data_IF_111169371127
#
_entry.id   IF_111169371127
#
_cell.length_a   1.000
_cell.length_b   1.000
_cell.length_c   1.000
_cell.angle_alpha   90.00
_cell.angle_beta   90.00
_cell.angle_gamma   90.00
#
_symmetry.space_group_name_H-M   'P 1'
#
loop_
_entity.id
_entity.type
_entity.pdbx_description
1 polymer ?
#
# COMPACT_ATOMS: atom_id res chain seq x y z
N UNK A 1 -7.41 -17.62 -28.81
CA UNK A 1 -7.46 -16.20 -27.54
C UNK A 1 -8.41 -15.11 -28.27
N UNK A 2 -9.34 -15.09 -27.92
CA UNK A 2 -10.31 -13.83 -28.63
C UNK A 2 -9.55 -12.24 -28.33
N UNK A 3 -10.04 -11.61 -29.25
CA UNK A 3 -9.83 -10.06 -29.72
C UNK A 3 -9.91 -9.73 -28.36
N UNK A 4 -11.20 -9.62 -27.74
CA UNK A 4 -11.29 -8.75 -26.23
C UNK A 4 -10.46 -9.56 -24.98
N UNK A 5 -9.76 -10.11 -25.25
CA UNK A 5 -8.35 -10.49 -24.00
C UNK A 5 -7.39 -10.29 -24.74
N UNK A 6 -7.00 -10.03 -26.27
CA UNK A 6 -5.77 -8.83 -26.00
C UNK A 6 -6.22 -7.61 -25.85
N UNK A 7 -7.51 -7.05 -25.94
CA UNK A 7 -7.96 -5.33 -25.86
C UNK A 7 -7.61 -5.38 -24.07
N UNK A 8 -8.33 -6.05 -23.64
CA UNK A 8 -8.12 -6.09 -22.17
C UNK A 8 -6.41 -5.74 -21.49
N UNK A 9 -5.93 -7.27 -22.63
CA UNK A 9 -3.99 -7.20 -22.34
C UNK A 9 -3.55 -5.96 -22.67
N UNK A 10 -3.67 -5.53 -23.73
CA UNK A 10 -3.37 -4.05 -24.00
C UNK A 10 -3.34 -3.25 -23.25
N UNK A 11 -5.21 -2.66 -22.56
CA UNK A 11 -5.26 -2.03 -21.99
C UNK A 11 -4.70 -2.12 -20.44
N UNK A 12 -4.59 -3.30 -20.18
CA UNK A 12 -3.74 -3.33 -19.01
C UNK A 12 -2.31 -3.05 -18.57
N UNK A 13 -1.52 -3.72 -19.96
CA UNK A 13 -0.28 -3.21 -20.01
C UNK A 13 -0.11 -1.67 -20.43
N UNK A 14 -1.02 -0.61 -21.04
CA UNK A 14 -1.09 0.19 -20.86
C UNK A 14 -1.15 1.35 -20.05
N UNK A 15 -2.17 1.29 -18.92
CA UNK A 15 -1.94 1.31 -17.80
C UNK A 15 -0.87 1.32 -16.92
N UNK A 16 0.18 0.40 -17.35
CA UNK A 16 1.58 -0.20 -16.66
C UNK A 16 2.59 0.76 -17.29
N UNK A 17 1.91 0.97 -18.72
CA UNK A 17 3.62 1.44 -19.38
C UNK A 17 3.33 3.00 -19.21
N UNK A 18 2.53 4.04 -18.91
CA UNK A 18 2.29 5.83 -18.85
C UNK A 18 3.07 5.60 -17.08
N UNK A 19 4.52 5.46 -17.08
CA UNK A 19 5.37 5.73 -16.20
C UNK A 19 5.54 7.12 -16.44
N UNK A 20 4.36 8.25 -15.94
CA UNK A 20 5.02 9.51 -15.93
C UNK A 20 6.28 9.53 -14.83
N UNK A 21 7.18 9.63 -15.36
CA UNK A 21 8.81 9.87 -14.43
C UNK A 21 8.25 11.56 -14.55
N UNK A 22 7.30 11.88 -12.83
CA UNK A 22 7.09 12.89 -12.25
C UNK A 22 8.22 13.24 -11.65
N UNK A 23 9.22 14.21 -12.09
CA UNK A 23 10.46 14.29 -10.84
C UNK A 23 9.38 15.60 -9.67
N UNK A 24 8.89 14.41 -8.89
CA UNK A 24 7.79 14.76 -7.83
C UNK A 24 8.83 15.55 -6.80
N UNK A 25 9.16 16.53 -5.95
CA UNK A 25 10.05 16.60 -4.85
C UNK A 25 9.42 16.20 -3.74
N UNK A 26 10.54 15.66 -2.61
CA UNK A 26 10.04 14.48 -2.19
C UNK A 26 9.02 15.56 -1.24
N UNK A 27 8.70 16.95 -1.08
CA UNK A 27 8.23 18.29 -0.08
C UNK A 27 6.54 17.97 -0.58
N UNK A 28 6.48 17.62 -2.49
CA UNK A 28 5.53 17.48 -2.90
C UNK A 28 4.71 16.13 -2.97
N UNK A 29 5.34 14.63 -2.58
CA UNK A 29 5.06 13.80 -1.81
C UNK A 29 4.63 13.39 -0.75
N UNK A 30 5.45 14.71 0.31
CA UNK A 30 4.94 14.33 1.29
C UNK A 30 3.37 14.95 1.49
N UNK A 31 3.34 16.63 0.90
CA UNK A 31 1.70 17.06 1.35
C UNK A 31 1.18 16.09 0.12
N UNK A 32 0.87 15.39 -0.79
CA UNK A 32 0.07 14.35 -1.53
C UNK A 32 -0.19 13.50 -0.53
N UNK A 33 0.75 13.06 -0.23
CA UNK A 33 0.62 11.87 1.63
C UNK A 33 -0.55 12.81 2.31
N UNK A 34 0.04 13.52 2.81
CA UNK A 34 -1.09 14.55 3.99
C UNK A 34 -2.62 14.39 3.32
N UNK A 35 -2.75 15.18 2.11
CA UNK A 35 -3.67 15.46 1.11
C UNK A 35 -5.16 13.90 1.16
N UNK A 36 -3.81 12.72 0.94
CA UNK A 36 -4.88 11.68 0.68
C UNK A 36 -5.13 11.37 1.79
N UNK A 37 -4.58 11.33 3.32
CA UNK A 37 -4.87 10.79 4.70
C UNK A 37 -5.55 11.03 4.70
N UNK A 38 -5.92 12.85 5.21
CA UNK A 38 -6.84 13.73 5.17
C UNK A 38 -7.97 13.49 4.87
N UNK A 39 -8.19 13.40 3.69
CA UNK A 39 -8.96 13.03 2.32
C UNK A 39 -9.64 11.81 3.47
N UNK A 40 -9.32 10.64 3.47
CA UNK A 40 -9.66 8.97 3.80
C UNK A 40 -10.77 9.37 5.48
N UNK A 41 -9.60 10.45 6.42
CA UNK A 41 -10.25 10.70 7.70
C UNK A 41 -11.64 10.86 7.79
N UNK A 42 -11.92 12.09 6.65
CA UNK A 42 -13.04 13.06 6.41
C UNK A 42 -14.11 11.87 5.92
N UNK A 43 -13.44 10.81 5.06
CA UNK A 43 -14.92 10.19 4.35
C UNK A 43 -15.47 8.99 5.05
N UNK A 44 -14.06 8.26 6.17
CA UNK A 44 -14.86 7.73 7.40
C UNK A 44 -15.37 8.69 8.33
N UNK A 45 -15.35 9.70 8.82
CA UNK A 45 -15.96 10.83 9.63
C UNK A 45 -17.06 10.37 9.23
N UNK A 46 -17.39 10.99 7.42
CA UNK A 46 -18.86 11.20 6.80
C UNK A 46 -19.35 9.40 6.95
N UNK A 47 -19.13 8.68 7.11
CA UNK A 47 -19.51 6.98 7.25
C UNK A 47 -19.18 6.10 6.28
N UNK A 48 -18.21 6.80 5.55
CA UNK A 48 -17.72 5.81 4.66
C UNK A 48 -16.95 4.46 5.12
N UNK A 49 -17.01 3.36 4.54
CA UNK A 49 -15.86 2.20 4.69
C UNK A 49 -14.78 2.85 4.44
N UNK A 50 -13.78 2.20 5.40
CA UNK A 50 -12.37 3.04 5.07
C UNK A 50 -11.66 1.94 3.74
N UNK A 51 -11.91 1.03 3.34
CA UNK A 51 -11.81 0.52 2.08
C UNK A 51 -12.34 1.63 0.99
N UNK A 52 -13.46 1.70 1.21
CA UNK A 52 -13.83 2.95 -0.14
C UNK A 52 -13.30 4.32 0.14
N UNK A 53 -13.18 4.68 1.71
CA UNK A 53 -12.73 5.78 1.64
C UNK A 53 -10.83 5.92 1.17
N UNK A 54 -10.12 4.84 1.21
CA UNK A 54 -8.82 4.43 0.25
C UNK A 54 -8.78 4.47 -0.73
N UNK A 55 -9.75 4.01 -1.75
CA UNK A 55 -9.85 3.70 -3.10
C UNK A 55 -10.79 5.36 -3.56
N UNK A 56 -11.36 5.64 -2.89
CA UNK A 56 -12.16 7.17 -3.56
C UNK A 56 -10.73 8.29 -3.10
N UNK A 57 -10.21 8.47 -2.29
CA UNK A 57 -9.10 9.41 -1.77
C UNK A 57 -7.91 9.19 -3.22
N UNK A 58 -7.49 8.04 -3.44
CA UNK A 58 -6.79 7.21 -3.95
C UNK A 58 -7.11 8.25 -5.26
N UNK A 59 -8.15 7.86 -6.04
CA UNK A 59 -8.39 8.23 -7.04
C UNK A 59 -8.71 10.07 -7.58
N UNK A 60 -9.17 10.49 -6.08
CA UNK A 60 -8.80 11.89 -6.31
C UNK A 60 -7.73 12.53 -6.27
N UNK A 61 -7.04 12.15 -5.47
CA UNK A 61 -5.18 12.88 -5.65
C UNK A 61 -4.65 12.34 -6.51
N UNK A 62 -4.66 11.25 -7.37
CA UNK A 62 -4.25 10.60 -8.31
C UNK A 62 -2.67 10.61 -8.44
N UNK A 63 -2.06 10.75 -9.42
CA UNK A 63 -0.69 10.23 -9.32
C UNK A 63 -0.21 8.92 -8.88
N UNK A 64 1.10 9.65 -8.24
CA UNK A 64 1.81 8.07 -7.56
C UNK A 64 0.94 7.48 -6.16
N UNK A 65 -0.32 8.66 -5.55
CA UNK A 65 -0.99 7.74 -4.33
C UNK A 65 -1.62 6.80 -5.05
N UNK A 66 -2.28 6.69 -6.41
CA UNK A 66 -3.14 5.93 -6.53
C UNK A 66 -2.48 4.76 -7.33
N UNK A 67 -1.23 5.13 -7.69
CA UNK A 67 -0.18 3.90 -8.43
C UNK A 67 -0.28 3.10 -6.88
N UNK A 68 0.35 3.78 -5.59
CA UNK A 68 0.83 3.12 -4.87
C UNK A 68 -0.32 2.47 -4.09
N UNK A 69 -1.43 2.98 -4.12
CA UNK A 69 -2.50 2.41 -3.18
C UNK A 69 -3.00 1.03 -3.99
N UNK A 70 -2.79 0.98 -5.68
CA UNK A 70 -3.16 0.07 -6.20
C UNK A 70 -2.12 -1.09 -5.82
N UNK A 71 -0.83 -0.77 -5.85
CA UNK A 71 0.21 -1.86 -5.65
C UNK A 71 -0.14 -2.54 -3.93
N UNK A 72 -0.73 -1.69 -3.26
CA UNK A 72 -1.14 -2.31 -1.96
C UNK A 72 -2.40 -3.07 -2.22
N UNK A 73 -2.75 -2.93 -3.06
CA UNK A 73 -4.12 -3.42 -3.12
C UNK A 73 -4.00 -5.13 -4.04
N UNK A 74 -3.94 -4.70 -4.78
CA UNK A 74 -2.90 -5.84 -5.48
C UNK A 74 -2.34 -7.40 -4.69
N UNK A 75 -1.52 -6.60 -3.87
CA UNK A 75 -0.46 -7.25 -2.42
C UNK A 75 -1.53 -7.83 -1.34
N UNK A 76 -2.54 -6.69 -1.03
CA UNK A 76 -3.22 -7.66 -0.04
C UNK A 76 -3.92 -8.56 -0.65
N UNK A 77 -4.46 -8.37 -1.78
CA UNK A 77 -5.38 -9.63 -2.80
C UNK A 77 -4.63 -10.75 -2.35
N UNK A 78 -3.19 -10.59 -3.14
CA UNK A 78 -2.39 -11.89 -3.11
C UNK A 78 -2.01 -12.60 -1.74
N UNK A 79 -1.99 -11.69 -0.68
CA UNK A 79 -1.54 -12.49 0.49
C UNK A 79 -2.90 -12.99 1.48
N UNK A 80 -3.99 -12.68 0.68
CA UNK A 80 -5.10 -13.90 1.48
C UNK A 80 -5.89 -14.58 0.53
N UNK A 81 -5.75 -14.57 -1.13
CA UNK A 81 -5.92 -15.35 -1.78
C UNK A 81 -4.99 -16.89 -1.47
N UNK A 82 -6.49 -18.09 -1.09
CA UNK A 82 -5.49 -18.98 -0.12
C UNK A 82 -5.11 -20.27 -1.58
N UNK A 83 -4.44 -19.59 -2.57
CA UNK A 83 -4.20 -20.55 -3.46
C UNK A 83 -2.51 -19.70 -4.51
N UNK A 84 -2.81 -18.64 -3.37
CA UNK A 84 -1.41 -17.62 -3.63
C UNK A 84 -0.19 -18.77 -2.98
N UNK A 85 1.00 -18.05 -4.15
CA UNK A 85 1.97 -18.62 -3.23
C UNK A 85 2.56 -17.92 -1.91
N UNK A 86 2.46 -16.41 -2.02
CA UNK A 86 2.34 -15.54 -0.69
C UNK A 86 1.63 -16.08 0.56
N UNK A 87 -0.32 -16.81 0.30
CA UNK A 87 -0.62 -16.92 1.32
C UNK A 87 -0.01 -18.01 2.04
N UNK A 88 0.49 -18.52 1.43
CA UNK A 88 1.19 -19.83 1.87
C UNK A 88 2.35 -19.73 2.77
N UNK A 89 3.13 -18.93 2.82
CA UNK A 89 4.20 -18.35 3.31
C UNK A 89 4.11 -18.06 4.63
N UNK A 90 5.29 -18.94 5.66
CA UNK A 90 4.98 -18.06 7.39
C UNK A 90 4.89 -16.68 7.20
N UNK A 91 6.13 -16.16 6.32
CA UNK A 91 6.28 -15.02 6.54
C UNK A 91 5.89 -13.60 5.87
N UNK A 92 4.83 -14.24 5.44
CA UNK A 92 3.73 -13.74 4.31
C UNK A 92 3.85 -11.69 4.44
N UNK A 93 3.71 -11.47 5.72
CA UNK A 93 3.70 -10.08 5.57
C UNK A 93 5.35 -9.36 5.32
N UNK A 94 6.19 -10.25 5.86
CA UNK A 94 7.52 -9.11 5.04
C UNK A 94 7.99 -9.54 3.59
N UNK A 95 7.34 -10.66 2.99
CA UNK A 95 7.29 -10.74 1.67
C UNK A 95 6.61 -10.02 0.99
N UNK A 96 4.98 -9.55 1.47
CA UNK A 96 5.08 -8.59 0.53
C UNK A 96 4.76 -7.31 0.66
N UNK A 97 5.72 -6.90 2.03
CA UNK A 97 6.50 -5.50 2.03
C UNK A 97 7.68 -5.44 0.91
N UNK A 98 8.29 -6.40 1.08
CA UNK A 98 9.51 -6.97 0.38
C UNK A 98 9.35 -6.60 -1.24
N UNK A 99 7.87 -7.14 -1.50
CA UNK A 99 7.77 -7.48 -3.23
C UNK A 99 7.01 -6.09 -3.31
N UNK A 100 6.98 -5.29 -2.47
CA UNK A 100 6.22 -3.76 -2.78
C UNK A 100 7.32 -2.24 -3.02
N UNK A 101 8.21 -2.80 -1.83
CA UNK A 101 9.22 -1.72 -1.92
C UNK A 101 10.56 -2.30 -2.98
N UNK A 102 11.20 -1.02 -3.45
CA UNK A 102 12.36 -0.89 -4.37
C UNK A 102 13.37 -1.44 -3.95
N UNK A 103 13.52 -1.34 -2.49
CA UNK A 103 15.21 -1.74 -1.46
C UNK A 103 15.52 -3.87 -1.89
N UNK A 104 15.79 -3.67 -3.21
CA UNK A 104 16.54 -5.24 -3.57
C UNK A 104 17.92 -4.83 -4.17
N UNK A 105 18.70 -4.80 -3.59
CA UNK A 105 20.28 -5.07 -4.20
C UNK A 105 20.50 -6.31 -4.19
N UNK A 106 20.53 -6.74 -5.51
CA UNK A 106 20.38 -8.29 -6.02
C UNK A 106 21.70 -9.24 -5.08
N UNK A 107 21.81 -8.69 -3.96
CA UNK A 107 23.14 -8.99 -3.51
C UNK A 107 23.12 -9.56 -2.31
N UNK A 108 21.95 -8.98 -1.43
CA UNK A 108 21.22 -9.73 0.04
C UNK A 108 20.14 -9.45 0.17
N UNK A 109 19.43 -10.86 1.08
CA UNK A 109 17.71 -11.00 1.58
C UNK A 109 17.68 -10.42 2.70
N UNK A 110 18.70 -9.64 3.46
CA UNK A 110 18.05 -8.89 4.35
C UNK A 110 17.54 -7.44 3.90
N UNK A 111 16.37 -7.01 4.43
CA UNK A 111 15.85 -5.76 4.66
C UNK A 111 16.61 -4.65 5.16
N UNK A 112 16.97 -3.93 4.17
CA UNK A 112 17.92 -2.13 4.54
C UNK A 112 16.87 -1.49 5.93
N UNK A 113 17.98 -1.11 6.85
CA UNK A 113 16.65 -0.11 7.59
C UNK A 113 16.59 1.07 6.93
N UNK A 114 15.36 1.60 7.56
CA UNK A 114 15.08 2.60 6.89
C UNK A 114 15.80 4.07 6.86
N UNK A 115 16.12 5.32 6.05
CA UNK A 115 17.06 5.74 6.02
C UNK A 115 16.21 7.02 5.58
N UNK A 116 16.63 7.74 5.22
CA UNK A 116 16.57 9.51 4.52
C UNK A 116 15.91 9.14 3.26
N UNK A 117 16.61 8.17 2.93
CA UNK A 117 16.74 7.60 1.27
C UNK A 117 15.37 6.87 1.09
N UNK A 118 14.73 5.76 2.16
CA UNK A 118 13.96 4.83 1.69
C UNK A 118 12.68 5.55 1.07
N UNK A 119 12.19 5.63 0.05
CA UNK A 119 11.02 6.08 -0.78
C UNK A 119 9.39 5.96 0.46
N UNK A 120 9.47 7.10 0.82
CA UNK A 120 8.21 7.77 1.53
C UNK A 120 7.08 6.94 0.98
N UNK A 121 6.82 6.72 -0.06
CA UNK A 121 5.81 6.32 -1.24
C UNK A 121 5.87 4.48 -1.15
N UNK A 122 6.74 3.36 -0.50
CA UNK A 122 6.66 2.49 0.16
C UNK A 122 6.02 2.41 1.48
N UNK A 123 6.51 3.78 2.20
CA UNK A 123 5.24 3.70 3.76
C UNK A 123 4.13 3.92 3.39
N UNK A 124 3.65 4.61 2.15
CA UNK A 124 2.19 4.00 2.00
C UNK A 124 1.52 3.52 1.62
N UNK A 125 2.47 2.48 0.67
CA UNK A 125 1.67 1.56 0.41
C UNK A 125 1.94 0.23 1.31
N UNK A 126 2.71 0.33 1.93
CA UNK A 126 2.91 -0.76 3.01
C UNK A 126 2.09 -0.47 4.42
N UNK A 127 1.63 0.93 4.84
CA UNK A 127 0.66 1.00 5.70
C UNK A 127 -0.68 0.83 5.10
N UNK A 128 -1.19 0.44 4.05
CA UNK A 128 -2.14 0.53 3.63
C UNK A 128 -2.33 -1.27 3.41
N UNK A 129 -1.17 -1.86 2.95
CA UNK A 129 -1.75 -3.05 3.06
C UNK A 129 -1.92 -3.39 4.52
N UNK A 130 -1.30 -3.20 5.54
CA UNK A 130 -1.57 -3.52 6.93
C UNK A 130 -3.29 -3.36 7.39
N UNK A 131 -3.82 -1.71 6.81
CA UNK A 131 -4.77 -1.63 7.08
C UNK A 131 -5.96 -2.49 6.43
N UNK A 132 -5.59 -2.76 5.06
CA UNK A 132 -6.10 -3.38 3.98
C UNK A 132 -6.25 -4.91 4.62
N UNK A 133 -5.69 -5.67 4.87
CA UNK A 133 -5.49 -7.30 5.45
C UNK A 133 -6.05 -7.19 7.16
N UNK A 134 -5.78 -6.71 7.85
CA UNK A 134 -5.90 -6.63 9.04
C UNK A 134 -6.97 -5.75 9.75
N UNK A 135 -7.95 -4.95 9.19
CA UNK A 135 -8.87 -3.73 8.87
C UNK A 135 -10.47 -4.41 9.18
N UNK A 136 -10.30 -5.43 8.37
CA UNK A 136 -11.62 -6.39 9.15
C UNK A 136 -11.90 -7.62 10.28
N UNK A 137 -10.77 -7.75 10.34
CA UNK A 137 -10.54 -8.69 11.85
C UNK A 137 -10.96 -8.28 13.40
N UNK A 138 -11.79 -8.70 14.33
CA UNK A 138 -11.73 -8.69 15.36
C UNK A 138 -10.43 -7.91 15.91
N UNK A 139 -10.42 -6.46 16.55
CA UNK A 139 -9.58 -6.30 16.93
C UNK A 139 -8.26 -5.86 16.40
N UNK A 140 -9.10 -5.49 14.73
CA UNK A 140 -7.94 -5.14 14.01
C UNK A 140 -7.19 -4.20 13.82
N UNK A 141 -6.86 -2.75 14.73
CA UNK A 141 -6.20 -1.90 14.82
C UNK A 141 -4.58 -2.47 15.91
N UNK A 142 -5.13 -3.54 16.60
CA UNK A 142 -4.16 -3.72 17.11
C UNK A 142 -3.51 -4.81 16.93
N UNK A 143 -4.18 -5.64 15.84
CA UNK A 143 -3.60 -6.90 14.90
C UNK A 143 -2.81 -6.35 14.09
N UNK A 144 -3.09 -4.96 13.25
CA UNK A 144 -2.43 -4.33 12.46
C UNK A 144 -1.03 -3.71 12.78
N UNK A 145 -0.82 -2.94 13.75
CA UNK A 145 0.07 -2.53 14.65
C UNK A 145 1.10 -4.24 14.96
N UNK A 146 0.83 -4.79 15.69
CA UNK A 146 1.45 -5.79 16.17
C UNK A 146 2.02 -6.76 14.83
N UNK A 147 1.57 -6.77 13.78
CA UNK A 147 2.01 -7.53 12.37
C UNK A 147 2.92 -6.52 11.94
N UNK A 148 2.65 -4.54 11.78
CA UNK A 148 3.59 -4.04 11.17
C UNK A 148 5.11 -4.54 12.06
N UNK A 149 4.68 -4.01 13.67
CA UNK A 149 6.25 -4.15 14.69
C UNK A 149 7.12 -5.69 14.45
N UNK A 150 6.40 -5.98 13.30
CA UNK A 150 7.26 -7.91 13.11
C UNK A 150 7.83 -7.47 12.16
N UNK A 151 8.19 -6.63 11.70
CA UNK A 151 8.94 -6.08 9.81
C UNK A 151 8.96 -4.79 9.84
N UNK A 152 10.38 -4.81 9.13
CA UNK A 152 11.66 -3.95 8.76
C UNK A 152 11.01 -3.00 8.02
N UNK A 153 11.84 -1.69 7.81
CA UNK A 153 11.28 -0.24 7.17
C UNK A 153 10.95 0.35 8.73
N UNK A 154 10.18 1.32 7.67
CA UNK A 154 9.99 2.72 8.77
C UNK A 154 8.33 1.97 9.27
N UNK A 155 8.53 1.53 10.62
CA UNK A 155 7.35 1.02 11.17
C UNK A 155 6.66 2.10 12.05
N UNK A 156 7.68 3.08 12.58
CA UNK A 156 6.82 4.44 13.27
C UNK A 156 5.97 4.74 12.22
N UNK A 157 6.27 5.42 10.89
CA UNK A 157 5.24 6.01 10.02
C UNK A 157 4.56 5.37 9.40
N UNK A 158 4.78 3.91 9.47
CA UNK A 158 3.59 2.69 8.82
C UNK A 158 2.41 2.79 10.32
N UNK A 159 3.02 2.90 11.26
CA UNK A 159 1.81 2.73 12.42
C UNK A 159 1.30 3.98 12.65
N UNK A 160 1.93 5.18 12.30
CA UNK A 160 0.42 6.40 11.95
C UNK A 160 -0.26 6.35 11.66
N UNK A 161 0.21 5.81 10.15
CA UNK A 161 -0.72 6.03 9.31
C UNK A 161 -1.75 4.47 9.32
N UNK A 162 -1.75 4.12 9.84
CA UNK A 162 -2.34 2.71 10.57
C UNK A 162 -3.02 3.01 11.85
N UNK A 163 -2.57 3.72 12.18
CA UNK A 163 -3.99 4.62 13.66
C UNK A 163 -4.71 5.42 12.81
N UNK A 164 -4.60 6.79 12.14
CA UNK A 164 -5.43 7.35 10.98
C UNK A 164 -6.61 6.86 10.79
N UNK A 165 -6.50 5.84 10.49
CA UNK A 165 -7.32 4.62 9.50
C UNK A 165 -7.81 3.85 10.31
N UNK A 166 -7.70 3.14 10.80
CA UNK A 166 -8.44 1.96 11.87
C UNK A 166 -8.54 2.59 13.30
N UNK A 167 -7.99 3.44 13.73
CA UNK A 167 -8.56 4.57 15.16
C UNK A 167 -10.04 5.10 14.93
N UNK A 168 -10.35 5.32 13.59
CA UNK A 168 -11.36 5.71 13.11
C UNK A 168 -12.87 4.81 13.14
N UNK A 169 -12.06 3.33 13.35
CA UNK A 169 -12.74 2.15 12.76
C UNK A 169 -14.08 1.47 13.58
#
# INVERSE_FOLDING_TARGET
>A
MSENLKLFYIIFEFIFYVGVSVNTSREDTIERMEQFYGMVEVNIENGMLYRDAIELAAVMIGGIITAKVSQAMAKYQEAIHPQSHLSQEENKDALALLSMGILWDNKYFNPVEPDDSTPLENTLAESIYFIMKYGREEDGLNKALEANEKNEGNVELRAEAIRRVLGKV
#
